data_IF_842347532389
#
_entry.id   IF_842347532389
#
_cell.length_a   1.000
_cell.length_b   1.000
_cell.length_c   1.000
_cell.angle_alpha   90.00
_cell.angle_beta   90.00
_cell.angle_gamma   90.00
#
_symmetry.space_group_name_H-M   'P 1'
#
loop_
_entity.id
_entity.type
_entity.pdbx_description
1 polymer ?
#
# COMPACT_ATOMS: atom_id res chain seq x y z
N UNK A 1 37.17 -59.27 -33.94
CA UNK A 1 39.12 -59.62 -33.50
C UNK A 1 40.10 -59.10 -34.96
N UNK A 2 40.95 -58.66 -34.73
CA UNK A 2 42.23 -58.02 -35.75
C UNK A 2 42.50 -56.98 -35.50
N UNK A 3 43.99 -56.68 -35.14
CA UNK A 3 44.66 -55.96 -34.74
C UNK A 3 45.38 -55.78 -36.19
N UNK A 4 45.63 -54.79 -36.49
CA UNK A 4 47.00 -54.03 -37.41
C UNK A 4 47.72 -52.55 -37.14
N UNK A 5 48.28 -52.00 -36.42
CA UNK A 5 49.50 -51.44 -36.12
C UNK A 5 49.67 -51.05 -37.24
N UNK A 6 49.88 -49.53 -37.43
CA UNK A 6 51.08 -48.54 -38.21
C UNK A 6 50.85 -47.74 -37.44
N UNK A 7 52.57 -47.24 -37.22
CA UNK A 7 53.13 -46.47 -36.70
C UNK A 7 54.25 -45.45 -36.87
N UNK A 8 53.77 -44.24 -35.78
CA UNK A 8 54.64 -43.04 -36.25
C UNK A 8 55.30 -42.12 -37.74
N UNK A 9 55.21 -40.89 -37.67
CA UNK A 9 56.31 -39.80 -37.28
C UNK A 9 55.37 -38.25 -37.16
N UNK A 10 55.50 -37.73 -35.46
CA UNK A 10 56.61 -36.74 -34.95
C UNK A 10 56.42 -35.56 -35.80
N UNK A 11 56.32 -34.04 -35.27
CA UNK A 11 56.54 -33.01 -35.89
C UNK A 11 55.70 -32.00 -34.99
N UNK A 12 56.49 -31.64 -33.76
CA UNK A 12 56.18 -30.28 -32.78
C UNK A 12 56.68 -29.41 -33.80
N UNK A 13 55.89 -28.91 -33.86
CA UNK A 13 56.53 -26.99 -34.33
C UNK A 13 55.27 -26.01 -33.27
N UNK A 14 56.04 -25.55 -32.54
CA UNK A 14 55.28 -24.17 -31.87
C UNK A 14 55.46 -22.79 -32.24
N UNK A 15 54.37 -22.34 -33.20
CA UNK A 15 54.38 -20.67 -32.94
C UNK A 15 53.02 -20.35 -34.03
N UNK A 16 52.46 -19.73 -33.45
CA UNK A 16 52.61 -17.78 -33.20
C UNK A 16 51.67 -17.44 -32.13
N UNK A 17 52.03 -16.83 -31.17
CA UNK A 17 50.89 -15.89 -30.18
C UNK A 17 51.26 -14.59 -31.43
N UNK A 18 49.36 -13.82 -31.63
CA UNK A 18 49.47 -13.08 -32.56
C UNK A 18 47.61 -12.47 -32.16
N UNK A 19 47.59 -12.16 -31.37
CA UNK A 19 46.85 -10.68 -30.80
C UNK A 19 46.07 -10.30 -31.82
N UNK A 20 44.73 -10.27 -31.18
CA UNK A 20 43.64 -10.32 -32.04
C UNK A 20 42.58 -9.28 -30.38
N UNK A 21 43.43 -8.89 -29.78
CA UNK A 21 42.78 -7.89 -28.76
C UNK A 21 41.91 -6.57 -29.59
N UNK A 22 41.05 -6.61 -30.72
CA UNK A 22 40.45 -5.42 -31.03
C UNK A 22 39.52 -5.16 -30.70
N UNK A 23 39.87 -3.59 -29.60
CA UNK A 23 39.25 -2.47 -29.55
C UNK A 23 37.81 -2.81 -29.58
N UNK A 24 36.59 -3.02 -28.91
CA UNK A 24 35.58 -2.54 -28.50
C UNK A 24 35.68 -1.55 -27.67
N UNK A 25 35.65 -0.44 -28.15
CA UNK A 25 35.47 0.96 -27.69
C UNK A 25 35.21 1.03 -26.20
N UNK A 26 35.85 1.75 -25.62
CA UNK A 26 35.62 1.74 -24.02
C UNK A 26 34.54 2.85 -24.10
N UNK A 27 34.29 3.84 -24.96
CA UNK A 27 33.00 4.38 -25.04
C UNK A 27 31.85 3.92 -25.65
N UNK A 28 31.39 2.46 -25.94
CA UNK A 28 30.71 1.91 -24.83
C UNK A 28 30.29 1.09 -24.08
N UNK A 29 30.63 1.15 -22.87
CA UNK A 29 31.25 0.85 -21.48
C UNK A 29 30.28 2.77 -20.54
N UNK A 30 30.88 3.34 -20.88
CA UNK A 30 31.17 4.62 -20.35
C UNK A 30 29.60 5.16 -21.05
N UNK A 31 28.70 4.87 -21.84
CA UNK A 31 27.49 5.17 -22.08
C UNK A 31 26.74 4.14 -21.32
N UNK A 32 26.57 3.07 -20.95
CA UNK A 32 26.01 2.44 -19.70
C UNK A 32 25.76 3.01 -18.60
N UNK A 33 26.67 4.45 -18.43
CA UNK A 33 26.64 4.59 -17.24
C UNK A 33 25.60 5.95 -17.09
N UNK A 34 25.43 6.73 -18.25
CA UNK A 34 24.81 7.85 -18.20
C UNK A 34 23.23 7.95 -18.52
N UNK A 35 22.57 6.50 -17.91
CA UNK A 35 20.90 6.61 -17.64
C UNK A 35 21.32 5.78 -16.37
N UNK A 36 21.52 6.75 -15.56
CA UNK A 36 21.38 6.83 -13.78
C UNK A 36 20.05 7.19 -14.10
N UNK A 37 18.76 7.22 -14.16
CA UNK A 37 17.55 7.32 -13.72
C UNK A 37 17.44 6.88 -12.38
N UNK A 38 17.73 8.56 -12.10
CA UNK A 38 17.46 8.25 -10.25
C UNK A 38 15.79 7.46 -10.21
N UNK A 39 15.71 6.47 -9.21
CA UNK A 39 14.94 5.85 -8.79
C UNK A 39 14.54 6.46 -7.88
N UNK A 40 13.12 6.98 -8.14
CA UNK A 40 12.57 7.54 -7.37
C UNK A 40 12.18 6.92 -6.03
N UNK A 41 12.68 7.17 -4.84
CA UNK A 41 12.43 6.07 -3.88
C UNK A 41 10.70 6.31 -3.01
N UNK A 42 10.66 5.26 -2.54
CA UNK A 42 9.11 5.04 -2.07
C UNK A 42 8.94 6.34 -1.03
N UNK A 43 9.82 6.69 -0.02
CA UNK A 43 9.36 7.78 0.41
C UNK A 43 9.91 9.31 0.06
N UNK A 44 10.36 9.67 -1.11
CA UNK A 44 9.95 10.65 -2.00
C UNK A 44 8.68 10.96 -2.91
N UNK A 45 7.82 9.37 -2.87
CA UNK A 45 6.30 9.41 -3.22
C UNK A 45 5.77 9.73 -2.21
N UNK A 46 5.89 9.16 -1.04
CA UNK A 46 5.18 9.66 -0.15
C UNK A 46 4.95 11.12 0.24
N UNK A 47 6.49 11.67 0.29
CA UNK A 47 6.64 13.28 0.21
C UNK A 47 5.46 13.79 -0.49
N UNK A 48 5.64 13.86 -1.94
CA UNK A 48 5.04 14.11 -2.90
C UNK A 48 3.40 14.09 -2.66
N UNK A 49 3.22 12.63 -2.63
CA UNK A 49 1.43 12.39 -2.43
C UNK A 49 1.70 13.50 -1.71
N UNK A 50 1.82 13.89 -0.07
CA UNK A 50 1.31 14.60 1.06
C UNK A 50 1.31 16.73 0.32
N UNK A 51 2.37 16.49 -0.25
CA UNK A 51 2.36 17.76 -1.65
C UNK A 51 1.20 18.29 -1.88
N UNK A 52 0.91 16.85 -3.11
CA UNK A 52 -0.54 17.03 -3.29
C UNK A 52 -1.49 17.10 -2.50
N UNK A 53 -1.86 16.27 -1.32
CA UNK A 53 -2.79 16.46 -0.74
C UNK A 53 -2.78 18.03 0.03
N UNK A 54 -1.76 18.61 0.46
CA UNK A 54 -2.02 20.18 1.32
C UNK A 54 -1.95 21.08 0.40
N UNK A 55 -2.32 20.75 -1.14
CA UNK A 55 -2.70 21.51 -2.19
C UNK A 55 -3.91 21.05 -3.03
N UNK A 56 -4.53 19.98 -2.21
CA UNK A 56 -6.01 19.69 -2.40
C UNK A 56 -6.10 18.93 -3.55
N UNK A 57 -4.98 18.52 -3.65
CA UNK A 57 -5.04 17.73 -5.53
C UNK A 57 -5.40 16.39 -5.37
N UNK A 58 -6.14 15.93 -4.33
CA UNK A 58 -6.10 14.75 -3.45
C UNK A 58 -6.43 13.48 -4.73
N UNK A 59 -6.63 13.20 -5.81
CA UNK A 59 -6.65 12.42 -6.74
C UNK A 59 -5.01 12.13 -7.11
N UNK A 60 -5.05 12.92 -7.26
CA UNK A 60 -2.89 12.93 -7.31
C UNK A 60 -2.22 12.48 -6.37
N UNK A 61 -2.95 13.03 -5.63
CA UNK A 61 -2.09 12.07 -4.23
C UNK A 61 -2.36 11.16 -3.72
N UNK A 62 -3.64 10.66 -3.76
CA UNK A 62 -4.14 9.12 -3.76
C UNK A 62 -3.10 8.23 -4.74
N UNK A 63 -3.39 8.87 -5.83
CA UNK A 63 -2.29 7.90 -7.12
C UNK A 63 -1.02 7.97 -6.79
N UNK A 64 -0.57 8.61 -6.28
CA UNK A 64 0.73 9.08 -5.70
C UNK A 64 0.86 7.75 -3.70
N UNK A 65 0.11 7.58 -3.60
CA UNK A 65 0.14 6.91 -2.58
C UNK A 65 0.45 5.69 -2.64
N UNK A 66 -1.05 4.97 -3.61
CA UNK A 66 -0.93 4.35 -4.30
C UNK A 66 0.09 3.38 -5.01
N UNK A 67 0.92 4.41 -5.75
CA UNK A 67 2.21 4.17 -6.41
C UNK A 67 2.99 3.63 -5.81
N UNK A 68 3.56 4.15 -4.07
CA UNK A 68 4.14 3.34 -2.98
C UNK A 68 4.34 1.95 -3.25
N UNK A 69 3.09 1.78 -2.85
CA UNK A 69 2.71 0.13 -2.65
C UNK A 69 2.82 -0.80 -4.21
N UNK A 70 2.59 -0.24 -5.32
CA UNK A 70 2.93 -0.71 -6.68
C UNK A 70 4.24 -1.29 -6.70
N UNK A 71 5.06 0.01 -6.25
CA UNK A 71 6.66 -0.33 -6.89
C UNK A 71 7.36 -0.24 -5.98
N UNK A 72 7.10 -0.44 -4.67
CA UNK A 72 7.97 -0.73 -3.59
C UNK A 72 6.92 -1.44 -2.53
N UNK A 73 6.18 -2.59 -2.79
CA UNK A 73 5.15 -3.48 -2.35
C UNK A 73 5.99 -4.28 -0.56
N UNK A 74 7.23 -3.94 -0.51
CA UNK A 74 8.08 -4.80 0.81
C UNK A 74 8.58 -3.36 1.75
N UNK A 75 8.70 -2.16 0.66
CA UNK A 75 8.32 -0.73 2.01
C UNK A 75 7.42 -0.79 3.36
N UNK A 76 7.93 -0.40 4.19
CA UNK A 76 7.41 0.00 5.86
C UNK A 76 6.28 1.11 5.52
N UNK A 77 6.58 1.63 4.49
CA UNK A 77 5.76 3.18 4.61
C UNK A 77 4.77 2.43 3.39
N UNK A 78 4.17 1.57 2.88
CA UNK A 78 3.49 0.72 2.27
C UNK A 78 1.78 0.57 2.66
N UNK A 79 1.47 -0.20 3.95
CA UNK A 79 0.55 0.10 4.90
C UNK A 79 0.15 1.09 5.04
N UNK A 80 1.10 2.60 5.07
CA UNK A 80 0.52 3.68 5.74
C UNK A 80 0.39 4.50 4.28
N UNK A 81 0.82 4.58 3.21
CA UNK A 81 0.20 4.32 2.13
C UNK A 81 -0.84 4.45 1.45
N UNK A 82 -1.29 2.86 1.41
CA UNK A 82 -2.30 2.26 1.62
C UNK A 82 -3.82 2.71 2.53
N UNK A 83 -3.47 3.23 4.15
CA UNK A 83 -4.36 3.87 4.55
C UNK A 83 -4.46 5.11 4.39
N UNK A 84 -3.31 6.67 3.80
CA UNK A 84 -3.90 7.58 3.70
C UNK A 84 -4.54 7.36 1.96
N UNK A 85 -4.27 6.87 1.31
CA UNK A 85 -4.77 6.73 0.19
C UNK A 85 -6.55 6.56 0.13
N UNK A 86 -6.98 5.68 1.04
CA UNK A 86 -7.91 5.06 1.84
C UNK A 86 -8.73 6.33 2.38
N UNK A 87 -7.79 7.27 3.42
CA UNK A 87 -8.96 8.46 3.83
C UNK A 87 -9.18 9.43 2.95
N UNK A 88 -8.38 9.32 2.19
CA UNK A 88 -8.63 10.72 0.62
C UNK A 88 -9.56 10.08 -0.21
N UNK A 89 -9.81 8.75 -0.25
CA UNK A 89 -10.96 8.17 -1.03
C UNK A 89 -11.94 8.61 -0.27
N UNK A 90 -12.02 8.14 0.55
CA UNK A 90 -13.65 8.01 1.85
C UNK A 90 -14.02 9.93 1.90
N UNK A 91 -12.94 10.19 2.18
CA UNK A 91 -13.17 12.04 2.99
C UNK A 91 -13.16 12.98 2.23
N UNK A 92 -12.85 13.04 0.58
CA UNK A 92 -12.26 13.79 -0.16
C UNK A 92 -13.24 13.58 -1.46
N UNK A 93 -13.06 12.45 -2.02
CA UNK A 93 -13.08 11.69 -3.40
C UNK A 93 -14.56 11.25 -3.38
N UNK A 94 -15.33 10.71 -2.28
CA UNK A 94 -16.52 9.91 -2.03
C UNK A 94 -16.38 8.93 -2.42
N UNK A 95 -15.20 8.14 -3.18
CA UNK A 95 -15.14 6.64 -3.19
C UNK A 95 -14.77 5.68 -2.30
N UNK A 96 -16.43 5.33 -1.38
CA UNK A 96 -16.39 4.89 -0.39
C UNK A 96 -15.59 3.34 -0.25
N UNK A 97 -16.48 2.56 -1.23
CA UNK A 97 -16.04 1.40 -2.09
C UNK A 97 -14.46 1.02 -1.85
N UNK A 98 -13.85 2.15 -2.59
CA UNK A 98 -12.14 2.11 -2.66
C UNK A 98 -11.56 2.07 -1.89
N UNK A 99 -12.18 2.97 -1.25
CA UNK A 99 -11.33 2.90 0.59
C UNK A 99 -11.38 1.94 1.24
N UNK A 100 -12.26 1.73 1.43
CA UNK A 100 -12.57 -0.30 1.83
C UNK A 100 -11.88 -1.14 1.19
N UNK A 101 -12.00 -1.29 0.29
CA UNK A 101 -10.61 -2.06 -0.17
C UNK A 101 -9.16 -1.84 -0.28
N UNK A 102 -8.91 -0.93 -0.25
CA UNK A 102 -7.61 -0.48 -0.17
C UNK A 102 -6.91 -0.42 1.59
N UNK A 103 -8.31 -0.68 2.42
CA UNK A 103 -7.94 -0.84 4.03
C UNK A 103 -7.89 -2.42 4.00
N UNK A 104 -8.67 -3.42 3.28
CA UNK A 104 -8.74 -4.73 3.35
C UNK A 104 -7.54 -5.16 2.82
N UNK A 105 -7.11 -4.23 1.37
CA UNK A 105 -5.20 -4.50 1.19
C UNK A 105 -4.45 -4.21 1.98
N UNK A 106 -4.45 -3.23 3.02
CA UNK A 106 -3.55 -2.87 3.96
C UNK A 106 -3.66 -4.32 5.24
N UNK A 107 -4.70 -4.69 5.42
CA UNK A 107 -4.81 -5.88 6.75
C UNK A 107 -3.90 -6.74 5.49
N UNK A 108 -4.73 -7.52 4.80
CA UNK A 108 -4.20 -8.74 4.07
C UNK A 108 -3.11 -8.99 3.79
N UNK A 109 -2.31 -7.80 3.29
CA UNK A 109 -0.98 -7.58 2.70
C UNK A 109 0.02 -7.74 3.88
N UNK A 110 -0.20 -6.98 5.00
CA UNK A 110 0.76 -6.40 6.35
C UNK A 110 -0.11 -6.60 7.66
N UNK A 111 -0.02 -8.12 7.59
CA UNK A 111 -0.83 -8.36 8.84
C UNK A 111 -0.30 -8.02 10.14
N UNK A 112 0.97 -8.20 10.23
CA UNK A 112 1.90 -7.55 11.38
C UNK A 112 2.10 -6.00 11.12
N UNK A 113 1.84 -5.24 10.66
CA UNK A 113 1.45 -3.35 10.68
C UNK A 113 0.92 -3.36 11.60
N UNK A 114 1.48 -2.52 12.86
CA UNK A 114 0.52 -1.97 13.65
C UNK A 114 -0.46 -1.05 13.65
N UNK A 115 -0.71 -0.35 12.14
CA UNK A 115 -1.93 0.62 11.94
C UNK A 115 -2.71 -0.77 11.80
N UNK A 116 -2.85 -2.53 11.45
CA UNK A 116 -4.14 -3.66 10.69
C UNK A 116 -4.76 -2.83 11.43
N UNK A 117 -5.19 -2.75 13.21
CA UNK A 117 -6.06 -2.22 14.12
C UNK A 117 -7.02 -1.27 13.62
N UNK A 118 -6.26 -0.19 13.35
CA UNK A 118 -7.21 0.96 12.85
C UNK A 118 -7.59 0.88 11.45
N UNK A 119 -6.82 0.07 10.66
CA UNK A 119 -7.34 0.05 9.19
C UNK A 119 -8.85 -0.81 9.41
N UNK A 120 -8.81 -1.78 10.18
CA UNK A 120 -10.07 -2.52 10.28
C UNK A 120 -11.05 -1.51 11.03
N UNK A 121 -11.01 -1.01 11.94
CA UNK A 121 -11.68 0.29 12.43
C UNK A 121 -12.25 0.84 11.46
N UNK A 122 -11.50 1.83 10.97
CA UNK A 122 -11.87 2.45 9.78
C UNK A 122 -13.07 1.76 8.70
N UNK A 123 -12.91 0.17 8.23
CA UNK A 123 -13.72 -0.31 7.19
C UNK A 123 -14.72 -0.41 7.96
N UNK A 124 -14.92 -0.71 9.60
CA UNK A 124 -16.37 -0.92 9.84
C UNK A 124 -17.08 0.61 9.93
N UNK A 125 -16.46 1.53 10.14
CA UNK A 125 -16.69 3.22 10.27
C UNK A 125 -17.54 3.73 8.56
N UNK A 126 -16.36 3.70 8.08
CA UNK A 126 -16.82 3.58 6.14
C UNK A 126 -17.72 2.89 5.70
N UNK A 127 -18.15 1.42 6.43
CA UNK A 127 -19.14 0.97 5.84
C UNK A 127 -20.55 1.55 6.58
N UNK A 128 -20.59 1.40 8.19
CA UNK A 128 -21.44 1.99 8.59
C UNK A 128 -21.87 3.43 7.84
N UNK A 129 -21.48 4.51 8.25
CA UNK A 129 -21.45 5.89 7.95
C UNK A 129 -21.88 6.44 6.48
N UNK A 130 -21.01 5.44 5.71
CA UNK A 130 -20.82 6.65 3.65
C UNK A 130 -21.04 5.32 3.23
N UNK A 131 -21.49 3.97 3.40
CA UNK A 131 -22.08 2.92 2.62
C UNK A 131 -23.77 2.36 3.44
N UNK A 132 -23.68 2.72 4.64
CA UNK A 132 -24.74 2.39 5.67
C UNK A 132 -25.00 0.69 5.16
N UNK A 133 -23.76 -0.08 4.74
CA UNK A 133 -23.88 -1.47 5.08
C UNK A 133 -24.06 -1.89 7.06
N UNK A 134 -25.19 -2.09 7.48
CA UNK A 134 -24.58 -1.91 8.70
C UNK A 134 -24.22 -3.59 8.90
N UNK A 135 -24.80 -4.54 8.00
CA UNK A 135 -24.46 -5.98 8.17
C UNK A 135 -22.87 -6.14 8.25
N UNK A 136 -22.13 -5.58 6.63
CA UNK A 136 -20.80 -5.70 7.05
C UNK A 136 -19.91 -4.55 8.17
N UNK A 137 -20.76 -3.61 8.59
CA UNK A 137 -20.19 -2.63 9.20
C UNK A 137 -19.87 -3.60 10.62
N UNK A 138 -21.05 -3.93 10.92
CA UNK A 138 -20.88 -5.70 12.43
C UNK A 138 -20.05 -6.49 12.32
N UNK A 139 -19.75 -7.19 10.95
CA UNK A 139 -18.61 -8.17 10.78
C UNK A 139 -17.58 -7.64 10.91
N UNK A 140 -16.78 -6.20 10.58
CA UNK A 140 -15.87 -5.50 10.59
C UNK A 140 -15.30 -5.30 12.30
N UNK A 141 -16.19 -4.71 12.54
CA UNK A 141 -16.30 -4.19 13.94
C UNK A 141 -16.18 -6.00 15.30
N UNK A 142 -16.75 -6.77 15.33
CA UNK A 142 -16.42 -7.86 15.74
C UNK A 142 -14.79 -8.60 15.63
N UNK A 143 -15.04 -8.55 14.07
CA UNK A 143 -13.84 -9.00 14.02
C UNK A 143 -12.78 -8.34 14.65
N UNK A 144 -12.79 -7.09 14.30
CA UNK A 144 -11.85 -5.79 15.03
C UNK A 144 -11.55 -6.59 16.71
N UNK A 145 -12.71 -6.66 17.30
CA UNK A 145 -12.26 -7.12 19.07
C UNK A 145 -12.15 -7.83 18.90
N UNK A 146 -12.91 -9.40 18.34
CA UNK A 146 -12.18 -10.94 18.09
C UNK A 146 -10.32 -10.64 18.49
N UNK A 147 -9.71 -10.11 17.25
CA UNK A 147 -8.32 -10.14 16.58
C UNK A 147 -7.47 -8.86 17.32
N UNK A 148 -8.11 -7.72 17.87
CA UNK A 148 -7.37 -7.11 18.86
C UNK A 148 -8.05 -6.45 20.00
N UNK A 149 -8.64 -7.95 21.15
CA UNK A 149 -9.57 -7.30 22.12
C UNK A 149 -9.34 -6.15 22.97
N UNK A 150 -7.60 -5.71 23.28
CA UNK A 150 -7.16 -4.99 24.40
C UNK A 150 -6.85 -3.81 23.71
N UNK A 151 -6.77 -3.31 22.31
CA UNK A 151 -6.37 -2.01 21.57
C UNK A 151 -7.30 -1.12 21.90
N UNK A 152 -6.30 0.02 22.15
CA UNK A 152 -6.86 1.93 22.64
C UNK A 152 -8.26 2.01 21.76
N UNK A 153 -8.85 1.59 20.98
CA UNK A 153 -10.08 1.46 20.06
C UNK A 153 -11.08 0.14 20.80
N UNK A 154 -10.79 -0.36 20.86
CA UNK A 154 -12.01 -1.74 21.12
C UNK A 154 -13.33 -0.85 22.18
N UNK A 155 -12.99 0.03 22.94
CA UNK A 155 -14.39 1.17 23.78
C UNK A 155 -15.02 1.73 22.56
N UNK A 156 -13.90 2.28 21.29
CA UNK A 156 -15.05 3.22 20.20
C UNK A 156 -15.54 1.81 19.36
N UNK A 157 -14.59 0.49 19.52
CA UNK A 157 -15.75 -0.38 18.87
C UNK A 157 -17.11 -1.39 19.50
N UNK A 158 -17.04 -0.85 20.82
CA UNK A 158 -18.34 -1.38 21.66
C UNK A 158 -19.45 -0.43 21.00
N UNK A 159 -18.85 0.98 21.22
CA UNK A 159 -19.68 2.42 21.30
C UNK A 159 -20.52 1.78 20.26
N UNK A 160 -19.54 1.40 18.54
CA UNK A 160 -19.86 1.50 17.18
C UNK A 160 -21.22 0.42 17.43
N UNK A 161 -21.07 -0.63 17.42
CA UNK A 161 -21.87 -1.64 17.46
C UNK A 161 -23.13 -1.82 18.61
N UNK A 162 -22.85 -0.96 19.30
CA UNK A 162 -24.20 -0.85 20.48
C UNK A 162 -25.24 0.22 19.91
N UNK A 163 -24.78 1.67 18.63
CA UNK A 163 -25.44 2.63 18.30
C UNK A 163 -25.53 2.21 16.69
N UNK A 164 -25.38 1.05 15.78
CA UNK A 164 -25.14 0.72 14.73
C UNK A 164 -26.47 0.76 14.08
N UNK A 165 -26.19 1.61 13.20
CA UNK A 165 -27.72 1.93 12.14
C UNK A 165 -28.62 2.67 12.86
N UNK A 166 -28.50 3.37 14.12
CA UNK A 166 -29.44 3.92 14.97
C UNK A 166 -28.84 5.77 14.47
N UNK A 167 -30.68 6.08 14.69
CA UNK A 167 -30.30 7.58 14.80
C UNK A 167 -29.48 8.08 15.70
N UNK A 168 -29.46 9.33 15.39
CA UNK A 168 -28.52 10.28 16.69
C UNK A 168 -29.57 10.42 18.16
N UNK A 169 -30.60 10.93 17.26
CA UNK A 169 -31.98 11.01 18.52
C UNK A 169 -32.11 9.61 19.00
N UNK A 170 -32.02 8.62 18.80
CA UNK A 170 -31.79 7.12 19.26
C UNK A 170 -30.80 6.92 20.54
N UNK A 171 -29.75 7.72 20.74
CA UNK A 171 -28.27 7.51 21.16
C UNK A 171 -28.79 8.35 22.35
N UNK A 172 -29.25 7.51 23.40
CA UNK A 172 -29.41 8.64 25.38
C UNK A 172 -28.70 9.48 25.48
N UNK A 173 -27.30 8.87 25.65
CA UNK A 173 -26.18 9.42 25.49
C UNK A 173 -25.56 10.73 24.93
N UNK A 174 -26.10 10.79 23.94
CA UNK A 174 -26.12 11.80 23.12
C UNK A 174 -26.78 13.20 23.29
N UNK A 175 -28.23 12.77 23.76
CA UNK A 175 -29.51 13.56 23.56
C UNK A 175 -29.24 14.81 24.06
N UNK A 176 -28.60 15.36 25.08
CA UNK A 176 -28.29 16.06 25.50
C UNK A 176 -27.50 17.55 25.14
N UNK A 177 -27.06 17.21 23.93
CA UNK A 177 -26.30 18.11 22.52
C UNK A 177 -27.51 18.29 21.69
N UNK A 178 -28.12 18.16 21.53
CA UNK A 178 -29.47 18.93 20.77
C UNK A 178 -29.91 20.36 21.69
N UNK A 179 -29.39 21.49 21.44
CA UNK A 179 -29.54 22.49 21.86
C UNK A 179 -31.15 22.84 21.02
N UNK A 180 -32.14 23.43 22.41
CA UNK A 180 -33.42 23.87 21.98
C UNK A 180 -33.63 24.88 20.59
N UNK A 181 -32.90 25.11 19.55
CA UNK A 181 -32.83 26.69 18.86
C UNK A 181 -32.61 26.66 17.39
N UNK A 182 -33.16 25.58 17.21
CA UNK A 182 -33.03 25.59 15.72
C UNK A 182 -34.37 24.79 14.67
N UNK A 183 -35.85 25.47 16.02
CA UNK A 183 -37.07 25.01 15.10
C UNK A 183 -38.48 26.44 15.11
N UNK A 184 -37.83 27.37 15.47
CA UNK A 184 -38.54 28.85 15.29
C UNK A 184 -37.56 29.53 14.23
N UNK A 185 -38.32 29.79 13.29
CA UNK A 185 -37.53 30.26 11.54
C UNK A 185 -38.70 29.66 10.45
#
# INVERSE_FOLDING_TARGET
>A
MKKLHLQFNVGYLFHNRRIFMKRFPVACLALLTLVHCRRVSDSSLMERAREFESREKYTEAAALFEKVVHDYPESGLAPEALYLASMIYSGRLEEHRRAVTLLERAISRYPSDPGSARCRFMIGFILSNSLSDTLKARQAYEAFLKDYPDHDLAPSVHWELKYLGKDINEIPELRHLESPDSSDG
#
